data_IF_186217505754
#
_entry.id   IF_186217505754
#
_cell.length_a   1.000
_cell.length_b   1.000
_cell.length_c   1.000
_cell.angle_alpha   90.00
_cell.angle_beta   90.00
_cell.angle_gamma   90.00
#
_symmetry.space_group_name_H-M   'P 1'
#
loop_
_entity.id
_entity.type
_entity.pdbx_description
1 polymer ?
#
# COMPACT_ATOMS: atom_id res chain seq x y z
N UNK A 1 -1.52 -20.88 3.37
CA UNK A 1 -0.22 -20.46 4.34
C UNK A 1 -0.19 -19.40 4.81
N UNK A 2 0.70 -18.58 5.48
CA UNK A 2 1.26 -17.20 6.03
C UNK A 2 1.82 -16.76 4.51
N UNK A 3 2.80 -17.72 3.39
CA UNK A 3 3.36 -17.17 2.81
C UNK A 3 2.54 -16.61 1.58
N UNK A 4 1.45 -18.20 0.97
CA UNK A 4 0.40 -17.22 0.47
C UNK A 4 -0.51 -16.02 0.92
N UNK A 5 -0.93 -15.86 1.80
CA UNK A 5 -1.36 -14.80 2.14
C UNK A 5 -0.84 -13.38 1.99
N UNK A 6 0.69 -13.60 2.38
CA UNK A 6 1.37 -12.40 1.42
C UNK A 6 1.75 -12.16 0.57
N UNK A 7 2.02 -13.23 -0.68
CA UNK A 7 1.98 -13.44 -1.90
C UNK A 7 0.49 -12.47 -2.42
N UNK A 8 -0.44 -12.81 -1.86
CA UNK A 8 -2.19 -12.44 -2.34
C UNK A 8 -2.03 -10.79 -2.40
N UNK A 9 -1.37 -10.20 -0.66
CA UNK A 9 -1.63 -8.31 -0.83
C UNK A 9 -0.34 -8.18 -1.52
N UNK A 10 0.91 -9.02 -1.74
CA UNK A 10 1.88 -8.55 -2.52
C UNK A 10 1.15 -7.90 -3.58
N UNK A 11 0.45 -8.64 -4.53
CA UNK A 11 -0.55 -8.96 -5.48
C UNK A 11 -1.32 -8.16 -5.37
N UNK A 12 -1.66 -7.58 -4.55
CA UNK A 12 -2.97 -7.14 -4.72
C UNK A 12 -3.77 -5.51 -5.44
N UNK A 13 -4.49 -6.01 -6.67
CA UNK A 13 -4.69 -4.68 -7.42
C UNK A 13 -6.45 -4.42 -7.09
N UNK A 14 -6.35 -3.33 -6.70
CA UNK A 14 -7.83 -2.80 -6.60
C UNK A 14 -7.98 -1.50 -6.80
N UNK A 15 -8.10 -0.99 -8.20
CA UNK A 15 -8.33 0.38 -8.95
C UNK A 15 -9.29 1.08 -8.70
N UNK A 16 -10.03 2.12 -9.19
CA UNK A 16 -11.17 2.88 -8.58
C UNK A 16 -12.67 1.95 -9.04
N UNK A 17 -11.83 1.34 -10.63
CA UNK A 17 -13.00 0.76 -11.20
C UNK A 17 -13.54 -0.92 -10.05
N UNK A 18 -12.31 -1.36 -9.60
CA UNK A 18 -12.99 -2.73 -9.22
C UNK A 18 -13.47 -1.94 -7.77
N UNK A 19 -12.90 -1.12 -7.01
CA UNK A 19 -13.28 -0.53 -5.74
C UNK A 19 -14.44 -0.51 -5.79
N UNK A 20 -15.14 0.63 -6.83
CA UNK A 20 -17.13 0.83 -7.17
C UNK A 20 -17.53 -0.63 -7.29
N UNK A 21 -17.05 -1.50 -7.98
CA UNK A 21 -17.79 -2.88 -8.48
C UNK A 21 -18.16 -3.51 -7.20
N UNK A 22 -17.22 -3.54 -5.97
CA UNK A 22 -17.35 -3.47 -4.79
C UNK A 22 -18.07 -2.95 -3.26
N UNK A 23 -18.75 -1.97 -4.13
CA UNK A 23 -19.93 -1.02 -3.65
C UNK A 23 -18.68 -0.10 -2.14
N UNK A 24 -17.17 -0.39 -2.66
CA UNK A 24 -16.68 0.61 -1.42
C UNK A 24 -16.23 1.57 -2.41
N UNK A 25 -17.16 2.64 -3.37
CA UNK A 25 -17.00 3.97 -3.83
C UNK A 25 -16.91 4.75 -3.02
N UNK A 26 -16.49 5.49 -2.88
CA UNK A 26 -15.24 6.96 -1.43
C UNK A 26 -15.51 6.20 -0.26
N UNK A 27 -15.10 5.56 -0.21
CA UNK A 27 -14.71 4.99 1.57
C UNK A 27 -13.00 4.43 1.39
N UNK A 28 -12.78 4.18 0.00
CA UNK A 28 -11.36 4.31 -0.16
C UNK A 28 -10.97 4.43 -1.64
N UNK A 29 -9.90 5.27 -2.31
CA UNK A 29 -9.63 5.40 -3.43
C UNK A 29 -9.23 4.20 -4.35
N UNK A 30 -7.90 3.57 -3.75
CA UNK A 30 -6.95 2.55 -4.55
C UNK A 30 -6.29 2.01 -3.59
N UNK A 31 -5.98 0.28 -3.68
CA UNK A 31 -5.04 -0.40 -3.06
C UNK A 31 -4.54 -0.91 -4.02
N UNK A 32 -3.07 -0.94 -4.61
CA UNK A 32 -2.21 -1.43 -5.22
C UNK A 32 -1.21 -1.64 -4.96
N UNK A 33 -1.19 -2.76 -3.98
CA UNK A 33 0.37 -3.10 -3.34
C UNK A 33 1.46 -4.24 -3.92
N UNK A 34 2.83 -4.04 -4.00
CA UNK A 34 3.67 -4.94 -4.67
C UNK A 34 4.74 -5.24 -3.46
N UNK A 35 5.49 -6.14 -3.73
CA UNK A 35 7.00 -6.86 -2.82
C UNK A 35 7.61 -5.26 -2.68
N UNK A 36 7.74 -4.46 -3.01
CA UNK A 36 8.69 -3.48 -2.80
C UNK A 36 7.65 -2.07 -2.31
N UNK A 37 6.57 -2.04 -2.60
CA UNK A 37 5.60 -1.23 -1.77
C UNK A 37 3.88 -1.41 -1.12
N UNK A 38 4.63 -1.75 0.45
CA UNK A 38 3.36 -2.77 1.13
C UNK A 38 2.17 -1.69 1.52
N UNK A 39 2.50 -0.25 1.07
CA UNK A 39 1.57 0.54 1.74
C UNK A 39 0.36 0.64 0.12
N UNK A 40 0.49 0.69 -0.48
CA UNK A 40 0.10 1.08 -2.15
C UNK A 40 0.53 2.83 -2.39
N UNK A 41 -1.09 3.23 -3.13
CA UNK A 41 -0.25 4.53 -3.78
C UNK A 41 -0.98 5.72 -2.23
N UNK A 42 -1.33 5.19 -1.32
CA UNK A 42 -1.34 5.84 -0.12
C UNK A 42 -2.35 7.58 -0.02
N UNK A 43 -3.74 7.48 -1.08
CA UNK A 43 -4.01 8.81 -1.36
C UNK A 43 -5.03 8.90 -0.06
N UNK A 44 -5.27 10.07 0.35
CA UNK A 44 -6.24 10.58 1.09
C UNK A 44 -6.75 11.18 1.08
N UNK A 45 -7.80 11.66 2.08
CA UNK A 45 -9.17 12.81 2.04
C UNK A 45 -8.98 13.56 3.39
N UNK A 46 -8.95 15.00 3.27
CA UNK A 46 -9.40 15.71 4.56
C UNK A 46 -10.75 15.82 4.77
N UNK A 47 -11.66 15.34 6.66
CA UNK A 47 -12.31 15.67 6.54
C UNK A 47 -12.62 16.43 8.00
N UNK A 48 -14.07 17.41 7.90
CA UNK A 48 -13.91 18.37 8.87
C UNK A 48 -15.29 17.99 9.49
N UNK A 49 -15.10 18.09 11.06
CA UNK A 49 -16.17 18.25 11.80
C UNK A 49 -17.35 19.74 11.65
N UNK A 50 -18.53 19.54 11.93
CA UNK A 50 -19.01 20.98 11.65
C UNK A 50 -20.08 20.92 12.77
N UNK A 51 -19.60 19.81 13.96
CA UNK A 51 -20.37 19.95 15.28
C UNK A 51 -21.15 19.22 15.50
N UNK A 52 -21.80 18.12 14.29
CA UNK A 52 -23.03 17.21 13.85
C UNK A 52 -21.86 16.10 13.30
N UNK A 53 -21.40 16.28 12.33
CA UNK A 53 -21.12 14.77 11.49
C UNK A 53 -19.65 15.31 10.90
N UNK A 54 -19.17 14.67 10.20
CA UNK A 54 -17.83 14.81 9.73
C UNK A 54 -18.71 14.76 7.96
N UNK A 55 -17.56 15.68 7.50
CA UNK A 55 -17.65 16.04 6.11
C UNK A 55 -16.59 16.07 5.30
N UNK A 56 -16.51 14.97 4.28
CA UNK A 56 -15.33 15.18 3.34
C UNK A 56 -15.24 16.49 2.61
N UNK A 57 -14.06 17.47 2.74
CA UNK A 57 -13.69 18.54 2.19
C UNK A 57 -12.95 18.71 1.46
N UNK A 58 -12.08 17.53 0.94
CA UNK A 58 -11.08 17.47 -0.22
C UNK A 58 -11.79 16.55 -1.43
N UNK A 59 -11.07 16.61 -2.46
CA UNK A 59 -10.55 15.59 -3.18
C UNK A 59 -10.04 14.44 -2.67
N UNK A 60 -9.49 13.29 -3.49
CA UNK A 60 -8.29 12.77 -2.89
C UNK A 60 -6.28 13.43 -3.15
N UNK A 61 -6.34 13.29 -2.27
CA UNK A 61 -4.85 13.74 -2.48
C UNK A 61 -3.88 12.87 -2.12
N UNK A 62 -2.82 12.37 -3.12
CA UNK A 62 -1.90 11.92 -3.50
C UNK A 62 -0.26 12.26 -2.51
N UNK A 63 -0.01 11.10 -1.74
CA UNK A 63 1.41 11.41 -1.34
C UNK A 63 2.41 11.91 -2.31
N UNK A 64 3.72 12.99 -1.93
CA UNK A 64 4.55 13.22 -2.81
C UNK A 64 5.79 11.92 -2.32
N UNK A 65 5.60 10.52 -3.46
CA UNK A 65 6.26 9.63 -3.10
C UNK A 65 7.93 10.41 -3.88
N UNK A 66 7.79 10.97 -4.97
CA UNK A 66 9.20 11.50 -5.26
C UNK A 66 9.92 11.48 -4.21
N UNK A 67 10.00 12.94 -3.58
CA UNK A 67 10.01 12.88 -1.76
C UNK A 67 10.08 12.44 -0.67
N UNK A 68 9.74 11.20 -0.81
CA UNK A 68 9.00 10.34 0.62
C UNK A 68 9.92 9.11 0.01
N UNK A 69 9.90 8.63 -1.00
CA UNK A 69 10.19 7.23 -1.63
C UNK A 69 11.96 6.96 -1.29
N UNK A 70 12.72 7.71 -1.66
CA UNK A 70 14.40 7.95 -0.52
C UNK A 70 14.14 7.36 0.78
N UNK A 71 13.51 8.38 1.52
CA UNK A 71 13.01 8.81 2.92
C UNK A 71 13.08 7.61 3.69
N UNK A 72 11.90 6.05 2.77
CA UNK A 72 11.62 5.32 3.34
C UNK A 72 12.63 4.16 3.01
N UNK A 73 13.30 3.99 1.99
CA UNK A 73 14.30 3.38 1.20
C UNK A 73 15.22 3.35 2.35
N UNK A 74 16.15 4.59 2.87
CA UNK A 74 17.08 4.21 3.72
C UNK A 74 16.66 4.25 4.87
N UNK A 75 15.77 4.30 5.55
CA UNK A 75 15.45 3.96 6.78
C UNK A 75 15.43 2.22 6.33
N UNK A 76 14.47 1.69 5.52
CA UNK A 76 14.53 0.39 6.08
C UNK A 76 16.14 -0.17 5.53
N UNK A 77 16.28 -0.25 4.90
CA UNK A 77 17.88 -0.19 4.39
C UNK A 77 18.59 -0.16 5.97
N UNK A 78 18.85 0.71 6.51
CA UNK A 78 19.50 0.93 8.00
C UNK A 78 19.13 -0.18 8.81
N UNK A 79 17.70 -0.61 8.75
CA UNK A 79 17.29 -1.31 9.80
C UNK A 79 17.41 -2.58 9.37
N UNK A 80 17.33 -3.13 8.00
CA UNK A 80 18.11 -3.97 7.78
C UNK A 80 19.17 -4.45 7.80
N UNK A 81 19.97 -3.73 8.00
CA UNK A 81 21.78 -3.50 8.40
C UNK A 81 21.73 -3.93 9.80
N UNK A 82 21.17 -3.23 10.88
CA UNK A 82 21.18 -3.18 12.25
C UNK A 82 20.92 -4.24 12.73
N UNK A 83 19.85 -5.14 12.16
CA UNK A 83 19.21 -6.37 12.37
C UNK A 83 19.57 -7.91 11.59
N UNK A 84 20.80 -7.99 10.87
CA UNK A 84 21.07 -8.16 10.02
C UNK A 84 20.59 -9.09 8.84
N UNK A 85 19.27 -8.62 8.44
CA UNK A 85 18.26 -9.37 7.96
C UNK A 85 18.61 -8.83 5.95
N UNK A 86 18.76 -9.85 5.47
CA UNK A 86 19.00 -9.51 4.22
C UNK A 86 17.18 -9.00 2.90
N UNK A 87 17.47 -8.35 2.55
CA UNK A 87 16.52 -7.29 1.65
C UNK A 87 15.98 -8.66 0.80
N UNK A 88 14.89 -8.69 0.54
CA UNK A 88 14.35 -9.42 -0.75
C UNK A 88 14.20 -8.75 -2.54
N UNK A 89 14.40 -9.24 -2.88
CA UNK A 89 14.38 -9.24 -4.58
C UNK A 89 12.68 -9.79 -5.05
N UNK A 90 12.18 -9.15 -6.02
CA UNK A 90 10.98 -9.65 -6.89
C UNK A 90 10.88 -11.00 -6.69
N UNK A 91 12.38 -12.04 -7.30
CA UNK A 91 12.26 -13.19 -7.59
C UNK A 91 11.50 -13.99 -6.25
N UNK A 92 12.46 -13.20 -4.92
CA UNK A 92 11.96 -13.99 -3.65
C UNK A 92 10.72 -13.61 -3.35
N UNK A 93 9.63 -12.72 -3.42
CA UNK A 93 8.09 -12.95 -3.88
C UNK A 93 7.68 -13.54 -4.29
N UNK A 94 7.78 -13.93 -5.78
CA UNK A 94 7.35 -14.89 -6.57
C UNK A 94 7.00 -16.36 -6.59
N UNK A 95 8.46 -16.54 -5.72
CA UNK A 95 9.06 -18.22 -5.83
C UNK A 95 7.64 -18.88 -4.61
N UNK A 96 6.94 -18.38 -3.76
CA UNK A 96 5.86 -18.40 -3.26
C UNK A 96 4.83 -19.27 -3.98
N UNK A 97 4.47 -18.64 -5.21
CA UNK A 97 3.46 -18.86 -6.29
C UNK A 97 4.29 -20.09 -7.15
N UNK A 98 4.98 -20.78 -6.81
CA UNK A 98 5.51 -21.70 -7.90
C UNK A 98 5.55 -23.00 -6.94
N UNK A 99 5.51 -23.46 -6.10
CA UNK A 99 5.57 -24.37 -4.61
C UNK A 99 3.88 -24.97 -4.73
N UNK A 100 2.89 -24.55 -5.55
CA UNK A 100 1.64 -25.42 -5.63
C UNK A 100 1.33 -25.78 -6.77
#
# INVERSE_FOLDING_TARGET
TGDEVRWGFEHLKLDPTKVEALGAKDLFHSINVSWDNHEGEGYVTFQQWDGKKWNVVSDWIAPDWALLRPIIEKSAEAYATEKGIKLRTAADADAVAATN
#
